data_IF_519747930975
#
_entry.id   IF_519747930975
#
_cell.length_a   1.000
_cell.length_b   1.000
_cell.length_c   1.000
_cell.angle_alpha   90.00
_cell.angle_beta   90.00
_cell.angle_gamma   90.00
#
_symmetry.space_group_name_H-M   'P 1'
#
loop_
_entity.id
_entity.type
_entity.pdbx_description
1 polymer ?
#
# COMPACT_ATOMS: atom_id res chain seq x y z
N UNK A 1 5.20 -15.88 12.65
CA UNK A 1 5.47 -14.11 12.31
C UNK A 1 3.93 -13.66 13.04
N UNK A 2 3.76 -12.96 13.82
CA UNK A 2 2.63 -12.76 14.46
C UNK A 2 2.10 -11.53 13.91
N UNK A 3 1.00 -11.59 13.40
CA UNK A 3 0.67 -10.64 12.23
C UNK A 3 -0.79 -9.78 12.97
N UNK A 4 -0.06 -8.33 13.37
CA UNK A 4 -1.18 -7.33 14.57
C UNK A 4 -1.96 -6.75 13.54
N UNK A 5 -3.76 -6.47 14.31
CA UNK A 5 -4.51 -5.41 13.46
C UNK A 5 -4.35 -4.52 13.66
N UNK A 6 -4.32 -3.67 12.51
CA UNK A 6 -4.23 -2.73 11.92
C UNK A 6 -5.03 -0.99 13.36
N UNK A 7 -3.58 -0.62 13.80
CA UNK A 7 -3.96 0.58 14.72
C UNK A 7 -4.29 1.94 13.77
N UNK A 8 -6.21 1.48 13.89
CA UNK A 8 -6.92 2.24 12.74
C UNK A 8 -6.47 3.83 13.52
N UNK A 9 -6.65 4.19 14.55
CA UNK A 9 -7.20 5.75 14.92
C UNK A 9 -5.55 6.24 14.65
N UNK A 10 -4.44 5.29 14.83
CA UNK A 10 -3.08 5.62 14.32
C UNK A 10 -3.38 6.50 12.93
N UNK A 11 -3.78 5.27 12.22
CA UNK A 11 -3.51 5.38 10.74
C UNK A 11 -4.46 6.45 10.10
N UNK A 12 -5.96 6.42 10.56
CA UNK A 12 -6.40 7.45 10.57
C UNK A 12 -6.05 9.08 10.61
N UNK A 13 -4.53 9.72 11.38
CA UNK A 13 -3.78 10.28 11.63
C UNK A 13 -3.11 10.84 9.92
N UNK A 14 -2.80 9.53 9.12
CA UNK A 14 -1.79 9.40 8.32
C UNK A 14 -2.42 9.48 7.01
N UNK A 15 -2.09 10.30 6.19
CA UNK A 15 -2.64 11.34 4.87
C UNK A 15 -1.50 10.44 3.75
N UNK A 16 -0.40 10.18 3.89
CA UNK A 16 0.13 9.61 3.00
C UNK A 16 1.11 8.19 2.97
N UNK A 17 1.32 7.27 2.56
CA UNK A 17 1.44 6.75 2.76
C UNK A 17 2.81 5.88 1.89
N UNK A 18 3.56 4.81 1.99
CA UNK A 18 4.62 4.20 1.12
C UNK A 18 3.36 2.97 0.63
N UNK A 19 4.28 2.42 -0.37
CA UNK A 19 3.83 1.15 -1.38
C UNK A 19 3.34 0.40 -0.11
N UNK A 20 4.12 0.20 0.58
CA UNK A 20 4.06 -1.03 1.91
C UNK A 20 2.96 -0.98 2.85
N UNK A 21 2.93 0.61 3.36
CA UNK A 21 2.23 0.90 4.38
C UNK A 21 0.36 0.43 3.91
N UNK A 22 0.14 1.03 2.48
CA UNK A 22 -1.07 1.36 1.84
C UNK A 22 -1.37 -0.33 1.75
N UNK A 23 -0.30 -1.26 1.61
CA UNK A 23 -0.64 -2.26 1.12
C UNK A 23 -1.28 -3.24 2.38
N UNK A 24 -0.21 -3.38 3.55
CA UNK A 24 -0.76 -3.47 4.99
C UNK A 24 -2.06 -3.29 5.38
N UNK A 25 -1.90 -1.96 5.32
CA UNK A 25 -3.24 -1.40 5.98
C UNK A 25 -4.52 -1.51 5.35
N UNK A 26 -4.29 -1.87 3.68
CA UNK A 26 -5.36 -2.32 2.95
C UNK A 26 -5.58 -3.83 3.08
N UNK A 27 -4.86 -5.13 3.82
CA UNK A 27 -5.48 -5.91 3.85
C UNK A 27 -5.71 -6.51 6.04
N UNK A 28 -6.37 -4.71 6.50
CA UNK A 28 -6.33 -4.87 7.95
C UNK A 28 -5.21 -5.39 8.65
N UNK A 29 -4.16 -5.36 8.22
CA UNK A 29 -2.27 -5.40 9.02
C UNK A 29 -1.50 -4.45 9.33
N UNK A 30 -1.53 -4.39 10.39
CA UNK A 30 -0.46 -3.40 11.04
C UNK A 30 0.89 -3.30 10.13
N UNK A 31 1.19 -2.30 9.39
CA UNK A 31 2.61 -2.17 8.66
C UNK A 31 3.49 -2.56 9.57
N UNK A 32 4.35 -2.47 8.63
CA UNK A 32 5.83 -2.85 9.63
C UNK A 32 6.57 -1.73 8.77
N UNK A 33 7.42 -1.05 9.80
CA UNK A 33 8.12 -0.03 9.35
C UNK A 33 9.24 -0.43 8.36
N UNK A 34 9.58 0.94 7.57
CA UNK A 34 10.24 0.17 6.42
C UNK A 34 11.39 0.99 6.85
N UNK A 35 12.74 0.19 6.49
CA UNK A 35 12.97 -0.86 5.58
C UNK A 35 12.28 -1.91 5.58
N UNK A 36 11.60 -3.58 5.40
CA UNK A 36 11.33 -4.51 5.92
C UNK A 36 12.78 -5.21 5.51
N UNK A 37 12.81 -5.89 6.59
CA UNK A 37 14.26 -6.85 6.74
C UNK A 37 14.30 -8.15 5.96
N UNK A 38 15.60 -8.16 5.41
CA UNK A 38 16.10 -9.25 4.20
C UNK A 38 15.50 -10.10 4.33
N UNK A 39 15.01 -10.95 5.86
CA UNK A 39 14.54 -12.03 5.99
C UNK A 39 13.05 -11.81 6.70
N UNK A 40 12.67 -10.95 6.38
CA UNK A 40 11.30 -10.97 6.58
C UNK A 40 10.10 -11.15 5.43
N UNK A 41 9.62 -12.35 5.52
CA UNK A 41 8.60 -12.14 4.27
C UNK A 41 6.81 -11.42 4.08
N UNK A 42 6.69 -10.66 3.68
CA UNK A 42 5.14 -10.62 3.55
C UNK A 42 3.88 -11.49 3.23
N UNK A 43 3.28 -11.52 4.13
CA UNK A 43 2.31 -12.18 3.48
C UNK A 43 1.97 -11.77 2.48
N UNK A 44 1.34 -12.98 2.12
CA UNK A 44 1.47 -13.78 -0.02
C UNK A 44 -0.05 -12.30 -0.55
N UNK A 45 -1.06 -12.11 0.34
CA UNK A 45 -1.83 -11.29 0.48
C UNK A 45 -1.67 -9.84 0.23
N UNK A 46 -0.56 -9.20 1.33
CA UNK A 46 -0.10 -8.34 1.25
C UNK A 46 1.33 -7.97 0.07
N UNK A 47 1.66 -9.07 -0.47
CA UNK A 47 2.38 -8.50 -2.10
C UNK A 47 1.28 -8.12 -3.01
N UNK A 48 0.37 -9.52 -2.99
CA UNK A 48 -0.52 -9.34 -4.10
C UNK A 48 -1.51 -7.51 -3.91
N UNK A 49 -1.90 -7.10 -2.69
CA UNK A 49 -2.50 -5.98 -2.75
C UNK A 49 -1.42 -4.68 -3.48
N UNK A 50 0.23 -4.97 -3.01
CA UNK A 50 0.73 -4.01 -3.64
C UNK A 50 1.22 -4.41 -4.36
N UNK A 51 0.84 -5.23 -5.47
CA UNK A 51 0.73 -5.37 -7.06
C UNK A 51 -0.47 -4.74 -7.64
N UNK A 52 -1.71 -5.02 -7.06
CA UNK A 52 -2.54 -4.28 -7.25
C UNK A 52 -2.20 -2.55 -7.21
N UNK A 53 -1.92 -2.39 -5.88
CA UNK A 53 -2.20 -0.64 -6.19
C UNK A 53 -1.48 -0.01 -6.65
N UNK A 54 -0.37 -0.69 -7.15
CA UNK A 54 1.06 0.07 -8.07
C UNK A 54 0.56 0.52 -9.74
N UNK A 55 -0.21 -1.13 -9.65
CA UNK A 55 -0.46 -1.14 -11.08
C UNK A 55 -1.97 -0.51 -11.26
N UNK A 56 -2.30 0.16 -10.68
CA UNK A 56 -4.03 0.45 -10.32
C UNK A 56 -3.92 2.05 -10.17
N UNK A 57 -2.99 2.81 -8.92
CA UNK A 57 -3.09 3.82 -8.43
C UNK A 57 -1.91 4.56 -8.58
N UNK A 58 -2.16 5.91 -9.39
CA UNK A 58 -0.64 6.58 -10.01
C UNK A 58 -0.60 7.45 -8.76
N UNK A 59 1.18 7.74 -8.72
CA UNK A 59 2.07 8.42 -7.58
C UNK A 59 1.30 9.76 -7.16
N UNK A 60 0.74 9.76 -6.36
CA UNK A 60 0.03 11.15 -5.75
C UNK A 60 1.08 12.47 -5.93
N UNK A 61 2.22 12.57 -6.21
CA UNK A 61 2.67 13.61 -6.77
C UNK A 61 2.45 13.55 -8.14
N UNK A 62 3.34 13.00 -8.92
CA UNK A 62 4.14 12.99 -10.04
C UNK A 62 2.76 12.64 -11.30
N UNK A 63 1.67 11.91 -10.29
CA UNK A 63 0.51 10.84 -11.35
C UNK A 63 1.19 9.60 -12.18
N UNK A 64 2.08 9.10 -12.06
CA UNK A 64 2.60 7.81 -12.92
C UNK A 64 2.27 6.69 -12.03
N UNK A 65 1.72 6.06 -13.27
CA UNK A 65 1.17 5.02 -12.76
C UNK A 65 2.29 3.60 -13.20
N UNK A 66 2.65 2.99 -12.38
CA UNK A 66 4.24 1.93 -12.83
C UNK A 66 3.44 0.21 -12.96
N UNK A 67 3.48 0.02 -13.61
CA UNK A 67 2.71 -1.02 -14.29
C UNK A 67 3.68 -1.97 -14.55
N UNK A 68 3.20 -3.21 -14.05
CA UNK A 68 4.36 -4.81 -13.79
C UNK A 68 5.67 -5.09 -14.57
N UNK A 69 5.71 -3.90 -15.23
CA UNK A 69 7.00 -4.70 -16.54
C UNK A 69 8.12 -4.29 -16.34
N UNK A 70 8.49 -4.98 -15.19
CA UNK A 70 10.59 -4.39 -15.18
C UNK A 70 10.90 -5.39 -13.55
N UNK A 71 10.07 -6.24 -13.54
CA UNK A 71 10.99 -6.89 -11.96
C UNK A 71 11.46 -7.87 -12.00
N UNK A 72 13.00 -8.01 -12.08
CA UNK A 72 13.76 -8.42 -11.69
C UNK A 72 14.61 -8.26 -10.49
N UNK A 73 14.45 -9.18 -9.77
CA UNK A 73 15.43 -9.63 -8.58
C UNK A 73 16.74 -8.81 -8.77
N UNK A 74 17.30 -8.87 -9.80
CA UNK A 74 18.67 -7.88 -9.87
C UNK A 74 18.66 -6.53 -10.32
N UNK A 75 17.51 -5.83 -10.82
CA UNK A 75 17.10 -4.54 -10.43
C UNK A 75 16.67 -4.18 -9.40
N UNK A 76 17.56 -3.57 -8.53
CA UNK A 76 17.64 -2.74 -7.32
C UNK A 76 16.04 -2.32 -7.28
N UNK A 77 15.59 -2.65 -6.21
CA UNK A 77 13.82 -1.75 -5.59
C UNK A 77 13.84 -0.48 -6.48
N UNK A 78 13.54 -0.17 -7.62
CA UNK A 78 13.54 1.06 -7.89
C UNK A 78 13.44 2.11 -6.86
N UNK A 79 14.21 2.86 -6.51
CA UNK A 79 14.73 3.88 -5.45
C UNK A 79 13.48 4.93 -5.55
N UNK A 80 12.96 4.86 -6.15
CA UNK A 80 11.66 5.64 -6.50
C UNK A 80 9.96 4.84 -5.82
N UNK A 81 10.31 3.48 -5.43
CA UNK A 81 9.38 2.73 -4.60
C UNK A 81 9.45 2.48 -2.90
N UNK A 82 10.61 3.38 -2.54
CA UNK A 82 10.86 3.48 -1.16
C UNK A 82 10.58 4.47 -0.56
N UNK A 83 9.25 5.05 -1.09
CA UNK A 83 9.16 6.53 -0.27
C UNK A 83 7.60 6.42 -0.39
N UNK A 84 7.14 7.73 -0.07
CA UNK A 84 5.30 8.06 0.27
C UNK A 84 4.95 8.09 -1.59
N UNK A 85 3.71 7.19 -1.27
CA UNK A 85 3.43 7.14 -2.82
C UNK A 85 1.89 7.39 -2.87
N UNK A 86 1.18 6.78 -2.24
CA UNK A 86 -0.59 6.83 -2.48
C UNK A 86 -0.78 8.26 -0.88
N UNK A 87 -1.50 9.34 -0.95
CA UNK A 87 -2.49 9.59 -0.68
C UNK A 87 -3.72 9.06 -0.59
N UNK A 88 -4.67 9.22 1.11
CA UNK A 88 -5.44 8.52 1.40
C UNK A 88 -6.71 9.13 0.33
N UNK A 89 -6.87 9.89 -0.03
CA UNK A 89 -7.92 10.87 -0.95
C UNK A 89 -7.40 9.76 -2.56
N UNK A 90 -6.39 9.43 -3.00
CA UNK A 90 -6.36 8.61 -3.90
C UNK A 90 -6.37 7.19 -3.91
N UNK A 91 -6.52 6.39 -2.76
CA UNK A 91 -6.76 5.11 -2.36
C UNK A 91 -8.19 5.39 -2.09
N UNK A 92 -9.04 6.09 -1.07
CA UNK A 92 -10.34 6.07 -1.54
C UNK A 92 -10.99 6.34 -2.85
N UNK A 93 -10.56 7.72 -3.64
CA UNK A 93 -11.01 7.76 -4.62
C UNK A 93 -10.91 6.18 -5.65
N UNK A 94 -9.96 5.41 -5.63
CA UNK A 94 -9.84 4.00 -6.36
C UNK A 94 -10.60 3.20 -6.14
N UNK A 95 -10.45 2.69 -4.62
CA UNK A 95 -11.70 2.08 -4.04
C UNK A 95 -13.23 2.07 -4.15
N UNK A 96 -13.50 3.51 -4.20
CA UNK A 96 -15.30 3.80 -4.78
C UNK A 96 -15.31 3.35 -6.06
N UNK A 97 -13.74 3.84 -6.73
CA UNK A 97 -14.40 2.87 -8.35
C UNK A 97 -14.46 1.68 -8.87
N UNK A 98 -13.85 1.31 -8.35
CA UNK A 98 -13.35 -0.38 -8.00
C UNK A 98 -14.85 -1.66 -7.47
N UNK A 99 -14.83 -1.14 -6.14
CA UNK A 99 -15.42 -1.82 -5.26
C UNK A 99 -17.05 -1.05 -4.88
N UNK A 100 -17.84 -0.64 -5.25
CA UNK A 100 -18.98 -0.06 -5.04
C UNK A 100 -20.10 -0.58 -4.02
N UNK A 101 -19.66 -2.12 -4.10
CA UNK A 101 -20.35 -2.69 -3.10
C UNK A 101 -19.62 -3.24 -1.89
N UNK A 102 -18.86 -2.99 -1.23
CA UNK A 102 -17.77 -3.44 -0.67
C UNK A 102 -17.31 -2.08 0.76
N UNK A 103 -17.28 -2.26 1.59
CA UNK A 103 -16.80 -1.61 3.16
C UNK A 103 -15.56 -1.33 2.66
N UNK A 104 -15.41 0.52 2.77
CA UNK A 104 -13.82 0.65 2.68
C UNK A 104 -13.29 0.62 3.94
N UNK A 105 -12.09 0.10 3.76
CA UNK A 105 -10.86 -0.34 4.98
C UNK A 105 -10.96 1.08 6.26
N UNK A 106 -11.29 0.60 7.23
CA UNK A 106 -11.76 1.46 8.19
C UNK A 106 -10.49 2.66 8.60
N UNK A 107 -9.80 2.47 8.34
CA UNK A 107 -8.31 3.36 8.17
C UNK A 107 -8.80 4.18 7.17
N UNK A 108 -9.36 3.98 6.20
CA UNK A 108 -9.88 5.12 5.22
C UNK A 108 -10.95 6.25 5.58
N UNK A 109 -11.95 4.78 6.58
CA UNK A 109 -13.03 6.01 6.75
C UNK A 109 -13.06 6.89 7.96
N UNK A 110 -12.16 7.93 7.40
CA UNK A 110 -12.15 9.28 8.25
C UNK A 110 -13.77 10.37 7.44
#
# INVERSE_FOLDING_TARGET
>A
MEIEPIDVEYWQGEDIFTVWQAAFAMCDIEPWDEPISTNATPPKNVENMRTQLLANIPHYQTGQIFAQSGWSCKAQRPAQLSGYYFSRSALKERLLKTHKDQSLPIFLMK
#
